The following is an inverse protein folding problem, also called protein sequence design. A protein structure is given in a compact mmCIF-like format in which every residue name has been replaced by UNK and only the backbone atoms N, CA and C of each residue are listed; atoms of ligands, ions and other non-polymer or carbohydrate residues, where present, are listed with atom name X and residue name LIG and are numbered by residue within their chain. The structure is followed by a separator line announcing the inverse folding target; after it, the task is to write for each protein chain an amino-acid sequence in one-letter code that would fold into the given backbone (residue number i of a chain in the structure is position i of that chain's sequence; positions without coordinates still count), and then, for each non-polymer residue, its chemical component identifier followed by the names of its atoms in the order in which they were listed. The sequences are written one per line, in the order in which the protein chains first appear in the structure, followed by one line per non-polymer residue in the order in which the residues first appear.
data_IF_752076663088
#
_entry.id   IF_752076663088
#
_cell.length_a   1.000
_cell.length_b   1.000
_cell.length_c   1.000
_cell.angle_alpha   90.00
_cell.angle_beta   90.00
_cell.angle_gamma   90.00
#
_symmetry.space_group_name_H-M   'P 1'
#
loop_
_entity.id
_entity.type
_entity.pdbx_description
1 polymer ?
#
# COMPACT_ATOMS: atom_id res chain seq x y z
N UNK A 1 -2.70 7.10 8.71
CA UNK A 1 -1.37 6.85 7.87
C UNK A 1 -1.36 6.19 6.50
N UNK A 2 -2.52 6.18 5.93
CA UNK A 2 -2.90 5.55 4.52
C UNK A 2 -3.84 6.64 3.90
N UNK A 3 -4.05 6.86 3.04
CA UNK A 3 -4.49 8.05 2.09
C UNK A 3 -4.56 7.80 0.70
N UNK A 4 -5.27 8.47 -0.19
CA UNK A 4 -5.23 8.42 -1.40
C UNK A 4 -5.37 9.94 -1.82
N UNK A 5 -4.80 10.94 -1.68
CA UNK A 5 -5.01 12.76 -1.85
C UNK A 5 -4.52 12.92 -3.26
N UNK A 6 -5.26 13.58 -3.70
CA UNK A 6 -4.92 14.09 -5.42
C UNK A 6 -4.36 12.57 -6.13
N UNK A 7 -4.70 11.71 -6.42
CA UNK A 7 -4.87 10.56 -6.58
C UNK A 7 -5.45 9.99 -7.94
N UNK A 8 -5.38 9.98 -8.83
CA UNK A 8 -6.35 9.52 -10.44
C UNK A 8 -7.05 8.09 -9.63
N UNK A 9 -8.26 8.11 -9.79
CA UNK A 9 -9.11 6.43 -9.58
C UNK A 9 -9.43 6.00 -11.30
N UNK A 10 -8.61 4.48 -11.18
CA UNK A 10 -8.56 3.76 -12.41
C UNK A 10 -9.79 4.07 -13.01
N UNK A 11 -10.29 4.03 -14.13
CA UNK A 11 -11.31 3.94 -14.89
C UNK A 11 -12.63 2.86 -14.63
N UNK A 12 -11.64 1.45 -14.72
CA UNK A 12 -12.83 0.35 -13.86
C UNK A 12 -13.29 0.47 -12.72
N UNK A 13 -12.85 1.47 -11.90
CA UNK A 13 -13.11 1.68 -10.46
C UNK A 13 -14.50 3.01 -10.51
N UNK A 14 -13.52 3.70 -11.02
CA UNK A 14 -14.73 5.15 -11.44
C UNK A 14 -16.12 5.25 -12.86
N UNK A 15 -15.90 3.76 -13.75
CA UNK A 15 -17.05 4.34 -14.66
C UNK A 15 -16.67 4.86 -15.62
N UNK A 16 -15.49 5.48 -15.97
CA UNK A 16 -15.14 7.08 -16.57
C UNK A 16 -13.79 7.73 -16.38
N UNK A 17 -13.07 8.17 -17.06
CA UNK A 17 -11.98 8.69 -17.23
C UNK A 17 -11.81 10.30 -16.06
N UNK A 18 -10.58 10.17 -15.74
CA UNK A 18 -10.27 11.29 -15.22
C UNK A 18 -10.90 11.80 -14.01
N UNK A 19 -11.63 10.74 -13.04
CA UNK A 19 -12.06 11.16 -11.79
C UNK A 19 -10.88 10.84 -11.18
N UNK A 20 -10.25 12.31 -10.27
CA UNK A 20 -9.41 12.58 -9.36
C UNK A 20 -9.96 12.43 -7.67
N UNK A 21 -9.40 11.98 -6.73
CA UNK A 21 -9.82 11.74 -5.31
C UNK A 21 -9.31 13.58 -4.76
N UNK A 22 -9.83 13.95 -3.86
CA UNK A 22 -9.53 15.28 -3.33
C UNK A 22 -7.96 15.45 -3.27
N UNK A 23 -8.05 17.09 -3.54
CA UNK A 23 -7.13 17.60 -3.30
C UNK A 23 -6.68 18.00 -2.09
N UNK A 24 -5.29 18.64 -2.28
CA UNK A 24 -4.62 18.39 -0.74
C UNK A 24 -5.10 19.23 0.64
N UNK A 25 -5.82 20.62 -0.34
CA UNK A 25 -6.42 21.49 0.57
C UNK A 25 -7.65 21.02 1.13
N UNK A 26 -8.71 19.99 0.23
CA UNK A 26 -9.98 20.29 0.87
C UNK A 26 -9.48 18.64 1.56
N UNK A 27 -9.12 17.49 1.48
CA UNK A 27 -8.48 16.59 2.50
C UNK A 27 -7.67 17.27 3.47
N UNK A 28 -6.78 17.75 3.66
CA UNK A 28 -6.29 18.50 4.94
C UNK A 28 -7.00 19.10 5.65
N UNK A 29 -7.95 20.41 5.11
CA UNK A 29 -9.33 20.44 5.74
C UNK A 29 -9.75 19.61 6.15
N UNK A 30 -10.45 18.73 5.95
CA UNK A 30 -11.31 17.23 6.74
C UNK A 30 -10.86 17.05 7.67
N UNK A 31 -9.21 16.53 7.56
CA UNK A 31 -8.53 16.13 8.37
C UNK A 31 -8.30 16.83 9.53
N UNK A 32 -7.82 18.25 9.24
CA UNK A 32 -7.65 19.28 10.72
C UNK A 32 -9.11 19.83 11.71
N UNK A 33 -10.12 19.27 10.74
CA UNK A 33 -11.99 19.18 11.45
C UNK A 33 -12.01 18.21 12.29
N UNK A 34 -11.54 16.76 11.75
CA UNK A 34 -11.34 15.87 12.62
C UNK A 34 -10.15 15.22 13.46
N UNK A 35 -9.62 16.42 13.72
CA UNK A 35 -8.45 16.08 15.04
C UNK A 35 -7.04 15.42 14.30
N UNK A 36 -6.70 15.35 12.94
CA UNK A 36 -5.67 14.81 12.53
C UNK A 36 -4.81 16.08 11.84
N UNK A 37 -3.35 16.04 12.54
CA UNK A 37 -2.91 17.06 12.23
C UNK A 37 -1.59 16.36 11.61
N UNK A 38 -1.33 15.60 10.89
CA UNK A 38 -0.41 14.72 10.17
C UNK A 38 -1.16 13.31 9.52
N UNK A 39 -0.93 13.46 8.16
CA UNK A 39 -1.35 12.35 7.31
C UNK A 39 -0.03 12.02 6.25
N UNK A 40 0.02 10.65 6.27
CA UNK A 40 0.84 9.66 5.22
C UNK A 40 0.31 9.63 4.20
N UNK A 41 0.60 10.35 2.81
CA UNK A 41 -0.41 9.46 1.60
C UNK A 41 0.83 8.72 0.93
N UNK A 42 0.73 8.42 -0.45
CA UNK A 42 1.58 7.51 -1.28
C UNK A 42 2.30 8.26 -2.41
N UNK A 43 3.02 8.25 -2.41
CA UNK A 43 4.39 8.64 -3.82
C UNK A 43 4.74 7.26 -4.52
N UNK A 44 4.65 7.63 -6.06
CA UNK A 44 5.48 6.70 -7.00
C UNK A 44 4.51 5.31 -7.01
N UNK A 45 4.41 4.69 -8.39
CA UNK A 45 4.04 3.64 -8.23
C UNK A 45 2.90 3.18 -8.57
N UNK A 46 1.87 4.29 -8.47
CA UNK A 46 0.18 4.02 -8.76
C UNK A 46 -0.11 4.52 -9.58
N UNK A 47 -0.49 3.43 -10.38
CA UNK A 47 -1.04 4.32 -11.83
C UNK A 47 -2.20 5.45 -11.97
N UNK A 48 -1.67 6.37 -12.29
CA UNK A 48 -2.53 8.19 -12.00
C UNK A 48 -2.20 8.73 -10.80
N UNK A 49 -1.32 8.73 -9.84
CA UNK A 49 -0.73 10.20 -9.48
C UNK A 49 -0.12 11.17 -10.31
N UNK A 50 -0.28 12.36 -9.95
CA UNK A 50 0.20 12.92 -10.75
C UNK A 50 1.56 13.30 -10.73
N UNK A 51 2.36 12.23 -9.79
CA UNK A 51 4.13 12.19 -9.62
C UNK A 51 4.78 12.42 -10.98
N UNK A 52 4.38 12.88 -11.91
CA UNK A 52 5.41 13.31 -12.92
C UNK A 52 5.53 12.40 -13.97
N UNK A 53 6.49 12.21 -14.67
CA UNK A 53 7.02 11.46 -15.62
C UNK A 53 7.47 10.23 -14.90
N UNK A 54 6.66 9.38 -15.51
CA UNK A 54 6.89 7.86 -14.92
C UNK A 54 7.60 7.28 -15.65
N UNK A 55 8.24 7.16 -16.60
CA UNK A 55 9.69 6.97 -17.19
C UNK A 55 11.20 7.00 -16.81
N UNK A 56 11.28 8.09 -15.76
CA UNK A 56 11.91 7.95 -14.90
C UNK A 56 11.72 7.11 -13.16
N UNK A 57 12.26 6.19 -13.38
CA UNK A 57 12.02 4.91 -11.67
C UNK A 57 12.76 5.72 -10.64
N UNK A 58 13.28 6.60 -10.87
CA UNK A 58 13.95 7.38 -9.59
C UNK A 58 13.27 7.92 -8.38
N UNK A 59 13.29 7.18 -7.43
CA UNK A 59 12.50 7.36 -6.00
C UNK A 59 12.65 9.08 -5.77
N UNK A 60 13.85 9.59 -5.58
CA UNK A 60 14.16 10.90 -5.50
C UNK A 60 13.12 11.81 -6.49
N UNK A 61 13.12 11.36 -7.59
CA UNK A 61 12.62 12.50 -8.76
C UNK A 61 11.23 12.39 -8.85
N UNK A 62 10.49 11.06 -8.07
CA UNK A 62 9.27 11.03 -8.51
C UNK A 62 8.55 11.67 -6.79
N UNK A 63 9.67 11.34 -5.74
CA UNK A 63 9.10 12.22 -4.48
C UNK A 63 8.96 13.86 -4.45
N UNK A 64 9.83 14.27 -4.86
CA UNK A 64 10.07 16.04 -5.12
C UNK A 64 8.88 16.02 -6.21
N UNK A 65 8.74 15.16 -6.96
CA UNK A 65 6.82 15.79 -8.20
C UNK A 65 5.76 15.32 -7.45
N UNK A 66 5.69 14.75 -6.00
CA UNK A 66 4.68 14.15 -5.40
C UNK A 66 4.40 15.72 -4.27
N UNK A 67 6.09 16.12 -3.41
CA UNK A 67 5.97 16.78 -2.65
C UNK A 67 5.25 18.19 -3.27
N UNK A 68 5.60 18.58 -4.09
CA UNK A 68 5.26 19.54 -5.10
C UNK A 68 3.50 19.83 -5.55
N UNK A 69 2.94 18.77 -5.22
CA UNK A 69 1.48 18.65 -5.34
C UNK A 69 0.86 19.43 -4.16
N UNK A 70 1.80 18.67 -3.24
CA UNK A 70 1.02 19.04 -1.65
C UNK A 70 1.94 20.54 -1.04
N UNK A 71 2.70 21.17 -1.09
CA UNK A 71 3.38 22.34 -0.68
C UNK A 71 2.39 23.15 -1.28
N UNK A 72 2.14 24.12 -0.03
CA UNK A 72 1.85 25.11 0.04
C UNK A 72 0.11 25.24 -0.39
N UNK A 73 -0.38 23.73 0.00
CA UNK A 73 -1.57 23.41 -0.33
C UNK A 73 -2.33 22.27 0.48
N UNK A 74 -1.50 22.40 1.75
CA UNK A 74 -2.30 21.53 2.42
C UNK A 74 -2.16 22.29 3.83
N UNK A 75 -3.32 21.91 5.03
CA UNK A 75 -3.62 22.76 6.12
C UNK A 75 -2.83 22.19 7.41
N UNK A 76 -1.91 21.14 7.23
CA UNK A 76 -1.71 19.74 8.06
C UNK A 76 -0.69 19.56 7.27
N UNK A 77 0.39 18.70 8.83
CA UNK A 77 1.69 18.15 8.32
C UNK A 77 1.17 17.05 7.07
N UNK A 78 2.32 16.70 6.18
CA UNK A 78 2.44 15.14 5.61
C UNK A 78 3.91 14.60 5.66
N UNK A 79 3.20 13.49 5.19
CA UNK A 79 4.54 12.48 4.93
C UNK A 79 4.02 11.79 3.30
N UNK A 80 5.00 10.70 3.02
CA UNK A 80 4.57 9.89 1.94
C UNK A 80 4.94 8.19 2.46
N UNK A 81 4.76 7.44 1.95
CA UNK A 81 5.09 5.84 1.48
C UNK A 81 5.52 6.14 0.23
N UNK A 82 6.68 5.48 0.01
CA UNK A 82 7.12 5.41 -1.52
C UNK A 82 6.96 4.01 -2.04
N UNK A 83 5.77 4.13 -2.89
CA UNK A 83 5.14 2.57 -4.07
C UNK A 83 5.94 2.60 -4.72
N UNK A 84 6.75 1.08 -4.55
CA UNK A 84 7.53 0.22 -5.65
C UNK A 84 6.07 -0.80 -6.01
N UNK A 85 6.22 -1.25 -7.46
CA UNK A 85 5.05 -2.17 -8.08
C UNK A 85 5.73 -2.59 -9.25
N UNK A 86 5.02 -3.62 -9.51
CA UNK A 86 5.82 -4.68 -10.51
C UNK A 86 7.39 -4.91 -10.57
N UNK A 87 7.89 -5.20 -11.49
CA UNK A 87 9.80 -5.42 -11.55
C UNK A 87 10.24 -4.25 -11.38
N UNK A 88 10.74 -3.87 -9.83
CA UNK A 88 11.66 -3.04 -9.35
C UNK A 88 13.06 -3.05 -9.98
N UNK A 89 13.42 -2.21 -10.88
CA UNK A 89 14.95 -2.16 -11.46
C UNK A 89 16.10 -2.32 -10.08
N UNK A 90 16.64 -2.70 -10.72
CA UNK A 90 18.48 -2.55 -9.43
C UNK A 90 18.67 -1.39 -8.85
N UNK A 91 19.17 -0.21 -9.68
CA UNK A 91 19.03 0.87 -9.26
C UNK A 91 17.97 1.58 -8.42
N UNK A 92 16.71 1.50 -8.89
CA UNK A 92 15.42 1.98 -7.69
C UNK A 92 15.85 1.11 -6.64
N UNK A 93 15.93 0.26 -6.57
CA UNK A 93 16.02 -0.38 -4.96
C UNK A 93 17.54 0.13 -4.35
N UNK A 94 18.65 0.04 -5.13
CA UNK A 94 19.43 0.96 -4.77
C UNK A 94 19.51 2.31 -3.99
N UNK A 95 18.41 3.20 -4.69
CA UNK A 95 17.89 4.56 -4.24
C UNK A 95 17.32 4.94 -2.80
N UNK A 96 16.91 3.45 -2.16
CA UNK A 96 15.95 3.37 -1.49
C UNK A 96 16.63 3.84 0.03
N UNK A 97 18.04 3.34 0.00
CA UNK A 97 19.23 4.04 1.10
C UNK A 97 18.86 5.69 1.41
N UNK A 98 19.01 6.56 -0.36
CA UNK A 98 18.73 7.80 -0.30
C UNK A 98 17.47 8.24 0.06
N UNK A 99 16.29 7.75 -0.23
CA UNK A 99 15.18 7.98 0.27
C UNK A 99 15.05 7.83 1.90
N UNK A 100 15.44 6.87 2.43
CA UNK A 100 15.78 6.45 3.90
C UNK A 100 16.29 8.64 4.45
N UNK A 101 17.69 8.16 4.09
CA UNK A 101 18.66 9.08 4.65
C UNK A 101 17.84 10.45 4.73
N UNK A 102 17.04 11.22 3.42
CA UNK A 102 16.13 11.94 2.85
C UNK A 102 14.67 12.48 4.23
N UNK A 103 14.85 11.29 4.69
CA UNK A 103 13.63 11.14 5.89
C UNK A 103 12.02 10.31 5.18
N UNK A 104 12.37 10.06 3.96
CA UNK A 104 11.22 8.80 3.64
C UNK A 104 11.81 7.02 4.27
N UNK A 105 11.04 7.41 5.16
CA UNK A 105 11.24 5.62 5.79
C UNK A 105 10.55 4.40 5.47
N UNK A 106 9.44 4.44 4.75
CA UNK A 106 8.42 3.93 4.54
C UNK A 106 8.09 3.75 3.34
N UNK A 107 7.97 2.59 2.64
CA UNK A 107 7.93 1.85 1.17
C UNK A 107 6.87 0.96 1.63
N UNK A 108 5.92 0.88 0.27
CA UNK A 108 4.45 0.43 -0.11
C UNK A 108 4.67 -0.22 -1.06
N UNK A 109 3.97 -1.84 -1.04
CA UNK A 109 4.17 -3.02 -1.96
C UNK A 109 2.65 -3.38 -1.85
N UNK A 110 2.77 -4.28 -3.38
CA UNK A 110 1.37 -5.17 -3.03
C UNK A 110 2.22 -6.68 -3.49
N UNK A 111 1.31 -7.39 -3.22
CA UNK A 111 1.14 -8.74 -3.32
C UNK A 111 0.06 -9.42 -4.76
N UNK A 112 -0.79 -8.92 -4.49
CA UNK A 112 -1.58 -9.17 -5.81
C UNK A 112 -2.03 -7.72 -6.56
N UNK A 113 -2.96 -7.90 -7.69
CA UNK A 113 -2.98 -6.65 -8.77
C UNK A 113 -1.87 -6.98 -9.22
N UNK A 114 -2.37 -5.64 -10.79
CA UNK A 114 -0.97 -5.62 -11.65
C UNK A 114 0.07 -5.05 -10.75
N UNK A 115 0.19 -4.66 -10.08
CA UNK A 115 0.90 -3.71 -9.15
C UNK A 115 1.82 -4.61 -8.67
N UNK A 116 1.29 -5.87 -8.30
CA UNK A 116 1.95 -7.38 -7.22
C UNK A 116 3.82 -7.18 -7.80
N UNK A 117 4.70 -7.05 -6.78
CA UNK A 117 5.55 -7.40 -6.66
C UNK A 117 6.86 -8.67 -6.70
N UNK A 118 7.15 -9.74 -7.63
CA UNK A 118 7.65 -10.15 -7.82
C UNK A 118 8.65 -10.82 -6.34
N UNK A 119 8.28 -12.28 -5.96
CA UNK A 119 9.45 -12.10 -4.38
C UNK A 119 11.23 -11.98 -4.48
N UNK A 120 11.18 -12.49 -5.51
CA UNK A 120 12.65 -12.06 -5.57
C UNK A 120 13.08 -10.56 -5.56
N UNK A 121 12.19 -9.71 -6.08
CA UNK A 121 12.25 -8.11 -6.14
C UNK A 121 12.14 -8.02 -4.90
N UNK A 122 10.86 -8.85 -3.89
CA UNK A 122 10.40 -8.60 -2.34
C UNK A 122 11.91 -8.41 -1.26
N UNK A 123 12.58 -9.80 -1.82
CA UNK A 123 13.53 -10.42 -0.56
C UNK A 123 14.64 -8.91 -0.75
N UNK A 124 14.86 -8.62 -2.00
CA UNK A 124 16.26 -7.17 -2.58
C UNK A 124 15.73 -5.90 -1.37
N UNK A 125 14.26 -5.85 -1.81
CA UNK A 125 14.15 -4.68 -1.28
C UNK A 125 13.64 -4.70 0.57
N UNK A 126 13.25 -5.65 0.95
CA UNK A 126 13.41 -6.17 2.36
C UNK A 126 15.00 -5.85 3.08
N UNK A 127 15.44 -6.53 2.25
CA UNK A 127 16.80 -6.34 2.53
C UNK A 127 17.25 -4.84 2.96
N UNK A 128 17.07 -4.16 1.55
CA UNK A 128 17.77 -2.99 2.01
C UNK A 128 17.04 -2.08 2.78
N UNK A 129 15.53 -1.98 2.69
CA UNK A 129 15.04 -1.69 3.69
C UNK A 129 15.16 -1.71 4.81
N UNK A 130 15.12 -2.92 5.49
CA UNK A 130 15.63 -3.60 7.26
C UNK A 130 16.82 -2.96 7.26
N UNK A 131 18.05 -2.89 6.37
CA UNK A 131 19.18 -2.79 6.72
C UNK A 131 19.41 -1.26 7.49
N UNK A 132 18.64 -0.56 6.90
CA UNK A 132 18.47 1.03 6.88
C UNK A 132 17.41 1.29 7.84
N UNK A 133 16.85 0.98 8.43
CA UNK A 133 15.85 1.34 9.54
C UNK A 133 14.35 1.63 9.01
N UNK A 134 14.33 0.88 7.92
CA UNK A 134 12.89 1.72 7.29
C UNK A 134 11.65 0.51 7.55
N UNK A 135 10.66 0.67 6.96
CA UNK A 135 9.54 -0.33 7.01
C UNK A 135 8.59 -0.03 6.22
N UNK A 136 8.18 -1.60 5.64
CA UNK A 136 7.24 -2.14 4.62
C UNK A 136 5.77 -1.79 5.18
N UNK A 137 4.84 -1.12 4.31
CA UNK A 137 3.41 -1.02 4.41
C UNK A 137 3.18 -1.32 3.17
N UNK A 138 2.36 -2.71 3.42
CA UNK A 138 1.85 -4.31 2.41
C UNK A 138 0.86 -4.05 2.50
N UNK A 139 -0.01 -4.26 1.22
CA UNK A 139 -1.08 -4.59 0.47
C UNK A 139 -1.10 -6.39 0.76
N UNK A 140 -1.50 -7.35 1.59
CA UNK A 140 -1.26 -8.69 1.20
C UNK A 140 -2.22 -8.89 1.20
N UNK A 141 -2.15 -10.55 -0.04
CA UNK A 141 -3.17 -11.49 -0.83
C UNK A 141 -2.45 -11.50 -1.20
N UNK A 142 -3.28 -12.83 -1.50
CA UNK A 142 -2.36 -14.40 -2.76
C UNK A 142 -2.96 -13.88 -4.05
N UNK A 143 -2.48 -13.40 -4.35
CA UNK A 143 -2.68 -12.87 -5.87
C UNK A 143 -3.86 -14.61 -6.92
N UNK A 144 -2.88 -15.22 -6.43
CA UNK A 144 -3.48 -16.33 -7.61
C UNK A 144 -4.42 -17.33 -7.01
N UNK A 145 -4.81 -17.18 -5.81
CA UNK A 145 -5.79 -17.30 -5.13
C UNK A 145 -7.20 -16.86 -5.36
N UNK A 146 -6.68 -15.13 -5.20
CA UNK A 146 -7.93 -14.21 -6.16
C UNK A 146 -8.27 -13.87 -7.43
N UNK A 147 -7.03 -14.11 -8.42
CA UNK A 147 -7.18 -14.46 -9.68
C UNK A 147 -8.21 -15.30 -10.16
N UNK A 148 -8.19 -16.83 -9.18
CA UNK A 148 -8.71 -18.08 -9.43
C UNK A 148 -10.09 -17.91 -8.86
N UNK A 149 -10.45 -17.03 -7.73
CA UNK A 149 -11.70 -17.03 -7.79
C UNK A 149 -12.45 -15.83 -8.28
N UNK A 150 -11.45 -14.72 -8.95
CA UNK A 150 -12.83 -13.92 -9.71
C UNK A 150 -12.92 -14.38 -10.89
N UNK A 151 -12.04 -15.42 -11.51
CA UNK A 151 -12.65 -16.26 -12.23
C UNK A 151 -13.26 -17.16 -12.39
N UNK A 152 -13.99 -17.98 -11.28
CA UNK A 152 -14.61 -18.47 -10.87
C UNK A 152 -16.24 -18.01 -10.38
N UNK A 153 -16.24 -16.75 -9.77
CA UNK A 153 -17.43 -15.73 -10.09
C UNK A 153 -18.05 -15.71 -11.18
N UNK A 154 -17.00 -15.06 -12.34
CA UNK A 154 -17.33 -14.71 -13.72
C UNK A 154 -17.86 -15.79 -14.42
N UNK A 155 -17.56 -17.23 -14.07
CA UNK A 155 -17.65 -18.26 -14.49
C UNK A 155 -19.71 -18.52 -14.11
N UNK A 156 -19.70 -18.20 -13.17
CA UNK A 156 -20.97 -18.88 -12.07
C UNK A 156 -21.82 -17.39 -12.36
N UNK A 157 -21.63 -16.89 -12.61
CA UNK A 157 -22.40 -15.11 -13.35
C UNK A 157 -22.81 -14.38 -12.34
N UNK A 158 -21.10 -14.80 -11.12
CA UNK A 158 -21.84 -13.70 -9.81
C UNK A 158 -20.85 -12.60 -9.60
N UNK A 159 -20.27 -12.16 -10.55
CA UNK A 159 -19.32 -10.98 -10.55
C UNK A 159 -19.53 -9.71 -10.11
N UNK A 160 -20.47 -9.73 -9.49
CA UNK A 160 -21.29 -8.05 -9.04
C UNK A 160 -20.42 -7.66 -7.66
N UNK A 161 -19.99 -6.61 -7.57
CA UNK A 161 -19.71 -5.81 -6.68
C UNK A 161 -19.84 -6.42 -4.82
N UNK A 162 -20.24 -6.90 -4.81
CA UNK A 162 -21.09 -7.20 -3.34
C UNK A 162 -20.75 -8.76 -3.04
N UNK A 163 -19.87 -9.87 -3.91
CA UNK A 163 -19.67 -10.68 -4.62
C UNK A 163 -17.80 -10.35 -4.21
N UNK A 164 -17.49 -9.40 -4.09
CA UNK A 164 -16.18 -9.29 -4.23
C UNK A 164 -15.17 -10.08 -2.67
N UNK A 165 -15.82 -9.60 -1.75
CA UNK A 165 -15.75 -10.56 -0.91
C UNK A 165 -15.04 -11.94 -0.60
N UNK A 166 -15.82 -12.56 -1.67
CA UNK A 166 -15.61 -13.97 -1.89
C UNK A 166 -14.15 -14.26 -2.67
N UNK A 167 -13.72 -13.33 -3.38
CA UNK A 167 -12.63 -13.37 -4.34
C UNK A 167 -11.41 -13.04 -3.47
N UNK A 168 -11.14 -11.63 -2.98
CA UNK A 168 -10.74 -11.51 -2.07
C UNK A 168 -11.23 -11.69 -0.67
N UNK A 169 -10.59 -12.88 0.29
CA UNK A 169 -11.07 -13.71 0.96
C UNK A 169 -9.94 -13.88 1.64
N UNK A 170 -10.26 -14.42 3.41
CA UNK A 170 -9.53 -14.38 3.84
C UNK A 170 -8.15 -15.42 4.19
N UNK A 171 -8.39 -16.59 3.40
CA UNK A 171 -7.67 -17.64 3.39
C UNK A 171 -6.36 -16.61 2.38
N UNK A 172 -6.69 -15.74 1.20
CA UNK A 172 -5.66 -14.97 0.34
C UNK A 172 -4.83 -14.60 1.53
N UNK A 173 -5.65 -13.54 2.46
CA UNK A 173 -4.75 -12.61 3.24
C UNK A 173 -4.03 -13.24 4.18
N UNK A 174 -4.74 -13.67 5.15
CA UNK A 174 -3.71 -15.07 5.86
C UNK A 174 -2.55 -15.67 5.47
N UNK A 175 -2.73 -16.58 4.11
CA UNK A 175 -1.68 -16.93 3.79
C UNK A 175 -0.69 -15.66 3.14
N UNK A 176 -1.13 -14.76 2.59
CA UNK A 176 -0.26 -13.66 2.45
C UNK A 176 0.84 -13.11 3.39
N UNK A 177 -0.49 -12.85 4.34
CA UNK A 177 0.67 -12.53 5.50
C UNK A 177 1.58 -12.68 6.26
N UNK A 178 1.19 -14.53 6.47
CA UNK A 178 2.58 -15.42 7.03
C UNK A 178 3.65 -15.31 5.99
N UNK A 179 3.66 -15.01 4.69
CA UNK A 179 4.32 -15.18 3.74
C UNK A 179 5.33 -14.18 3.95
N UNK A 180 5.14 -12.84 4.39
CA UNK A 180 5.41 -11.70 4.10
C UNK A 180 6.31 -11.51 5.77
N UNK A 181 5.24 -11.91 6.93
CA UNK A 181 6.12 -12.10 8.35
C UNK A 181 7.30 -12.88 8.22
N UNK A 182 7.25 -13.96 7.29
CA UNK A 182 8.20 -15.23 7.34
C UNK A 182 9.66 -14.14 6.47
N UNK A 183 9.38 -13.17 5.79
CA UNK A 183 10.39 -12.88 5.11
C UNK A 183 10.90 -11.59 5.80
N UNK A 184 10.04 -11.00 6.36
CA UNK A 184 10.63 -9.64 7.32
C UNK A 184 11.07 -10.31 8.35
N UNK A 185 11.06 -11.58 9.11
CA UNK A 185 11.48 -12.41 10.37
C UNK A 185 13.28 -13.05 9.49
N UNK A 186 13.16 -12.84 8.29
CA UNK A 186 14.59 -13.25 7.75
C UNK A 186 15.38 -11.95 7.56
N UNK A 187 15.07 -11.00 7.18
CA UNK A 187 15.57 -9.64 6.42
C UNK A 187 15.63 -8.92 7.78
N UNK A 188 14.90 -9.28 9.04
CA UNK A 188 14.83 -8.07 10.17
C UNK A 188 14.10 -7.03 9.81
N UNK A 189 13.16 -6.84 8.95
CA UNK A 189 12.68 -5.20 8.36
C UNK A 189 11.10 -5.49 8.47
N UNK A 190 10.98 -4.12 9.82
CA UNK A 190 9.30 -3.78 9.87
C UNK A 190 8.38 -3.66 9.16
N UNK A 191 7.49 -4.17 8.81
CA UNK A 191 6.07 -4.23 8.65
C UNK A 191 4.53 -3.27 9.22
N UNK A 192 4.49 -2.76 8.28
CA UNK A 192 3.01 -2.24 8.44
C UNK A 192 1.72 -2.97 7.72
N UNK A 193 1.07 -4.26 7.87
CA UNK A 193 -0.20 -4.35 7.14
C UNK A 193 -1.07 -3.35 7.24
N UNK A 194 -1.48 -3.03 5.92
CA UNK A 194 -2.33 -1.78 5.74
C UNK A 194 -4.06 -2.35 5.66
N UNK A 195 -4.99 -1.83 6.11
CA UNK A 195 -6.46 -2.06 6.11
C UNK A 195 -6.72 -3.55 6.28
N UNK A 196 -5.77 -3.91 6.74
CA UNK A 196 -6.13 -5.62 7.66
C UNK A 196 -7.98 -5.57 7.73
N UNK A 197 -8.29 -7.00 7.00
CA UNK A 197 -9.38 -6.98 6.54
C UNK A 197 -10.06 -8.16 7.61
N UNK A 198 -9.42 -9.45 7.73
CA UNK A 198 -9.53 -10.86 7.85
C UNK A 198 -8.75 -11.12 9.44
N UNK A 199 -9.65 -11.45 10.39
CA UNK A 199 -9.06 -12.03 11.73
C UNK A 199 -8.10 -13.22 11.84
N UNK A 200 -7.81 -13.58 10.91
CA UNK A 200 -6.52 -14.47 10.65
C UNK A 200 -5.63 -13.66 10.40
N UNK A 201 -5.99 -12.82 9.77
CA UNK A 201 -4.51 -11.44 9.41
C UNK A 201 -4.17 -11.10 10.67
N UNK A 202 -4.89 -10.20 11.66
CA UNK A 202 -5.06 -9.84 12.63
C UNK A 202 -4.36 -11.22 13.84
N UNK A 203 -4.48 -12.52 14.10
CA UNK A 203 -3.84 -13.32 14.45
C UNK A 203 -2.46 -13.50 14.01
N UNK A 204 -1.98 -13.36 13.09
CA UNK A 204 -0.83 -13.60 12.42
C UNK A 204 -0.19 -12.38 13.40
N UNK A 205 -0.69 -11.38 12.95
CA UNK A 205 0.03 -9.91 13.73
C UNK A 205 0.11 -10.56 14.96
N UNK A 206 -0.76 -10.43 15.67
CA UNK A 206 -0.50 -11.19 17.41
C UNK A 206 0.40 -11.90 17.38
N UNK A 207 0.74 -12.72 16.88
CA UNK A 207 1.28 -14.20 16.57
C UNK A 207 2.86 -13.70 16.59
N UNK A 208 3.00 -13.00 15.46
CA UNK A 208 4.35 -12.29 15.36
C UNK A 208 4.60 -11.07 16.10
N UNK A 209 4.44 -10.03 16.57
CA UNK A 209 4.63 -9.58 17.96
C UNK A 209 4.86 -10.25 19.36
N UNK A 210 3.99 -11.14 19.54
CA UNK A 210 4.17 -12.32 20.74
C UNK A 210 5.84 -12.69 20.48
N UNK A 211 6.43 -12.66 18.79
CA UNK A 211 8.08 -13.25 18.83
C UNK A 211 8.85 -12.22 19.38
N UNK A 212 8.03 -11.32 19.23
CA UNK A 212 9.03 -9.66 19.57
C UNK A 212 9.35 -8.92 17.96
N UNK A 213 8.50 -9.56 16.87
CA UNK A 213 9.35 -8.91 15.40
C UNK A 213 8.10 -7.43 15.80
N UNK A 214 9.04 -6.75 14.80
CA UNK A 214 8.15 -5.51 14.42
C UNK A 214 7.11 -5.25 13.48
N UNK A 215 6.17 -5.97 13.40
CA UNK A 215 4.90 -5.99 13.05
C UNK A 215 3.71 -5.70 13.27
N UNK A 216 3.27 -4.92 12.51
CA UNK A 216 2.12 -3.86 12.82
C UNK A 216 0.99 -3.75 11.74
N UNK A 217 -0.26 -3.03 12.34
CA UNK A 217 -1.35 -3.37 10.95
C UNK A 217 -2.56 -2.45 11.75
N UNK A 218 -3.02 -1.64 10.40
CA UNK A 218 -4.21 -1.24 10.60
C UNK A 218 -5.61 -1.71 10.03
N UNK A 219 -6.55 -1.11 10.31
CA UNK A 219 -8.07 -1.58 9.90
C UNK A 219 -8.58 -0.43 9.76
N UNK A 220 -9.52 -0.40 8.71
CA UNK A 220 -10.32 1.04 8.16
C UNK A 220 -11.36 1.22 9.49
N UNK A 221 -11.79 2.27 9.79
CA UNK A 221 -12.77 2.87 10.33
C UNK A 221 -14.55 1.72 10.12
N UNK A 222 -14.24 2.12 8.20
CA UNK A 222 -15.60 1.26 7.63
C UNK A 222 -15.58 -0.05 8.05
N UNK A 223 -14.64 -0.75 8.47
CA UNK A 223 -15.23 -2.03 8.69
C UNK A 223 -15.55 -1.94 9.95
N UNK A 224 -15.89 -1.70 10.71
CA UNK A 224 -16.41 -1.27 11.78
C UNK A 224 -17.86 -1.25 11.75
N UNK A 225 -18.12 -0.35 10.68
CA UNK A 225 -19.49 -0.26 11.15
C UNK A 225 -20.35 -0.61 9.63
N UNK A 226 -19.80 -1.10 8.43
CA UNK A 226 -20.18 -1.69 7.63
C UNK A 226 -19.84 -3.16 7.05
N UNK A 227 -21.19 -3.84 6.64
CA UNK A 227 -20.84 -5.07 6.48
C UNK A 227 -20.94 -5.48 5.10
N UNK A 228 -20.84 -6.74 4.20
CA UNK A 228 -20.92 -7.29 3.04
C UNK A 228 -22.73 -7.19 2.49
N UNK A 229 -23.39 -7.47 3.43
CA UNK A 229 -24.77 -7.67 3.51
C UNK A 229 -25.31 -6.16 3.29
#
# INVERSE_FOLDING_TARGET
PHTHIASRVSEAWAGRRGVMTQSPEAASRAAAHGGVTTYIDFAGGMEGTEDGDQSDNSIMTRLDARRSVFAGHSYTDFAFHFTLAGEVPTHTIEEIREAIESGVSSFKIFTTFGSKVPYGHLWAIFEVVGKNGGIMAVHAEDDDMVKYMEAKLIREGRDQGYNLHLAHNNISEDISFRKIIRLSEHTETGIYFVHTTAKEGAYAIADARNKQLPVYGETLHNYLHFTHE
#
